data_IF_251797035715
#
_entry.id   IF_251797035715
#
_cell.length_a   1.000
_cell.length_b   1.000
_cell.length_c   1.000
_cell.angle_alpha   90.00
_cell.angle_beta   90.00
_cell.angle_gamma   90.00
#
_symmetry.space_group_name_H-M   'P 1'
#
loop_
_entity.id
_entity.type
_entity.pdbx_description
1 polymer ?
#
# COMPACT_ATOMS: atom_id res chain seq x y z
N UNK A 1 -10.70 20.68 23.45
CA UNK A 1 -10.51 20.81 21.95
C UNK A 1 -9.05 20.02 21.88
N UNK A 2 -9.03 19.21 21.43
CA UNK A 2 -7.68 18.11 21.45
C UNK A 2 -6.32 19.04 21.46
N UNK A 3 -6.17 20.05 20.68
CA UNK A 3 -5.25 20.96 20.42
C UNK A 3 -4.82 21.73 21.58
N UNK A 4 -6.16 22.21 22.41
CA UNK A 4 -5.87 22.58 24.32
C UNK A 4 -5.43 21.79 25.11
N UNK A 5 -5.73 20.30 24.71
CA UNK A 5 -5.04 19.11 25.52
C UNK A 5 -3.53 18.61 25.44
N UNK A 6 -2.89 20.00 24.16
CA UNK A 6 -1.61 19.78 23.79
C UNK A 6 -1.85 18.51 22.95
N UNK A 7 -2.14 18.17 22.12
CA UNK A 7 -2.27 17.61 20.64
C UNK A 7 -1.45 18.34 19.89
N UNK A 8 -0.67 18.16 19.51
CA UNK A 8 0.08 18.80 18.13
C UNK A 8 0.55 18.09 16.70
N UNK A 9 0.01 16.81 16.73
CA UNK A 9 0.21 15.80 15.81
C UNK A 9 -1.29 15.39 15.17
N UNK A 10 -1.90 15.84 14.09
CA UNK A 10 -3.28 15.55 13.55
C UNK A 10 -3.05 15.23 12.06
N UNK A 11 -3.53 13.85 11.99
CA UNK A 11 -4.01 12.80 10.93
C UNK A 11 -5.35 13.05 11.01
N UNK A 12 -5.31 13.59 9.55
CA UNK A 12 -6.74 14.04 8.83
C UNK A 12 -7.20 13.41 8.00
N UNK A 13 -8.34 12.09 7.52
CA UNK A 13 -9.20 11.99 6.80
C UNK A 13 -9.96 12.92 6.32
N UNK A 14 -9.60 13.50 5.01
CA UNK A 14 -10.28 14.47 4.63
C UNK A 14 -11.59 13.97 3.57
N UNK A 15 -12.49 13.01 4.64
CA UNK A 15 -13.52 12.67 4.26
C UNK A 15 -14.39 12.41 5.73
N UNK A 16 -15.72 12.98 5.62
CA UNK A 16 -16.51 13.07 6.63
C UNK A 16 -17.23 11.50 6.74
N UNK A 17 -17.20 10.85 7.87
CA UNK A 17 -17.47 9.41 8.08
C UNK A 17 -19.07 9.81 8.32
N UNK A 18 -20.15 9.27 7.51
CA UNK A 18 -21.37 9.04 8.09
C UNK A 18 -21.92 8.15 8.70
N UNK A 19 -22.24 7.96 9.88
CA UNK A 19 -22.46 6.25 10.44
C UNK A 19 -24.09 6.24 10.46
N UNK A 20 -24.58 6.71 9.94
CA UNK A 20 -26.19 6.21 9.20
C UNK A 20 -26.47 6.15 7.82
N UNK A 21 -26.94 4.65 7.84
CA UNK A 21 -27.37 4.83 6.55
C UNK A 21 -25.68 4.79 5.17
N UNK A 22 -24.99 4.82 5.69
CA UNK A 22 -23.79 4.22 4.95
C UNK A 22 -22.85 3.01 5.26
N UNK A 23 -22.76 2.20 4.00
CA UNK A 23 -21.32 0.98 4.90
C UNK A 23 -19.90 1.46 5.15
N UNK A 24 -19.01 0.55 5.65
CA UNK A 24 -17.88 1.29 5.66
C UNK A 24 -16.82 1.43 4.60
N UNK A 25 -17.45 0.58 3.43
CA UNK A 25 -17.14 1.14 1.78
C UNK A 25 -17.58 2.39 1.49
N UNK A 26 -18.68 2.00 1.64
CA UNK A 26 -19.81 3.46 0.80
C UNK A 26 -18.99 4.78 1.75
N UNK A 27 -18.94 4.83 2.92
CA UNK A 27 -18.10 5.73 3.75
C UNK A 27 -16.41 6.19 3.29
N UNK A 28 -16.24 5.44 2.26
CA UNK A 28 -14.60 5.62 1.63
C UNK A 28 -14.89 6.18 0.36
N UNK A 29 -16.04 6.14 -0.16
CA UNK A 29 -16.28 6.31 -1.76
C UNK A 29 -17.72 7.25 -1.79
N UNK A 30 -18.17 7.61 -1.09
CA UNK A 30 -19.37 8.44 -1.40
C UNK A 30 -19.39 10.31 -0.93
N UNK A 31 -19.07 10.35 0.30
CA UNK A 31 -18.63 11.86 0.33
C UNK A 31 -17.96 12.02 -0.25
N UNK A 32 -17.77 13.77 -0.26
CA UNK A 32 -16.53 13.93 -1.49
C UNK A 32 -15.54 14.28 -0.09
N UNK A 33 -14.05 14.05 -0.69
CA UNK A 33 -12.91 15.02 -0.43
C UNK A 33 -13.05 16.33 -0.38
N UNK A 34 -12.66 16.69 1.14
CA UNK A 34 -12.58 18.12 1.56
C UNK A 34 -11.48 18.50 2.18
N UNK A 35 -10.65 18.26 0.99
CA UNK A 35 -8.81 19.08 1.05
C UNK A 35 -8.87 20.72 1.65
N UNK A 36 -9.24 21.52 1.33
CA UNK A 36 -10.04 22.87 1.73
C UNK A 36 -9.77 22.70 3.50
N UNK A 37 -10.26 21.82 3.99
CA UNK A 37 -10.63 22.05 5.32
C UNK A 37 -9.36 21.30 6.15
N UNK A 38 -8.60 20.78 5.28
CA UNK A 38 -6.84 20.22 6.46
C UNK A 38 -6.33 21.67 5.54
N UNK A 39 -6.30 22.32 4.44
CA UNK A 39 -5.15 23.21 4.40
C UNK A 39 -5.93 24.54 5.32
N UNK A 40 -7.22 24.61 5.47
CA UNK A 40 -7.52 25.83 6.40
C UNK A 40 -6.91 25.27 7.98
N UNK A 41 -6.90 24.27 8.19
CA UNK A 41 -6.49 23.67 9.64
C UNK A 41 -5.27 23.76 9.06
N UNK A 42 -4.44 23.70 8.49
CA UNK A 42 -2.55 24.15 8.53
C UNK A 42 -2.69 25.32 9.04
N UNK A 43 -3.44 26.71 8.14
CA UNK A 43 -3.12 28.53 8.58
C UNK A 43 -3.74 28.60 9.81
N UNK A 44 -4.57 27.63 10.12
CA UNK A 44 -5.36 28.26 11.64
C UNK A 44 -4.78 27.39 12.95
N UNK A 45 -3.81 26.65 12.85
CA UNK A 45 -3.18 25.88 13.76
C UNK A 45 -1.63 25.74 13.42
N UNK A 46 -0.71 26.96 13.62
CA UNK A 46 0.55 27.30 13.16
C UNK A 46 1.08 25.88 13.64
N UNK A 47 1.45 26.07 14.88
CA UNK A 47 1.92 25.17 15.97
C UNK A 47 1.42 23.33 16.08
N UNK A 48 0.91 22.89 15.19
CA UNK A 48 0.38 21.74 14.77
C UNK A 48 1.09 21.40 13.52
N UNK A 49 1.38 19.87 13.62
CA UNK A 49 1.83 19.11 12.17
C UNK A 49 0.29 18.61 12.15
N UNK A 50 -0.20 18.75 10.86
CA UNK A 50 -1.29 18.39 9.87
C UNK A 50 -1.12 17.40 8.90
N UNK A 51 -1.04 16.20 9.03
CA UNK A 51 -1.25 15.14 7.53
C UNK A 51 -2.17 14.49 7.14
N UNK A 52 -2.22 15.48 5.96
CA UNK A 52 -3.33 14.86 5.03
C UNK A 52 -3.58 13.56 4.40
N UNK A 53 -4.74 12.83 4.46
CA UNK A 53 -5.03 11.67 4.75
C UNK A 53 -6.81 11.46 4.07
N UNK A 54 -6.84 10.35 2.47
CA UNK A 54 -7.88 10.20 2.14
C UNK A 54 -8.02 10.29 0.80
N UNK A 55 -7.86 9.67 -0.49
CA UNK A 55 -7.84 9.74 -1.28
C UNK A 55 -6.52 9.42 -2.30
N UNK A 56 -5.77 9.89 -1.79
CA UNK A 56 -4.33 9.62 -2.49
C UNK A 56 -3.77 7.87 -2.77
N UNK A 57 -4.29 7.68 -3.81
CA UNK A 57 -3.53 6.71 -4.61
C UNK A 57 -2.54 6.22 -5.58
N UNK A 58 -1.71 7.41 -5.88
CA UNK A 58 -0.92 7.23 -7.54
C UNK A 58 0.53 7.99 -6.80
N UNK A 59 1.35 8.02 -7.69
CA UNK A 59 2.45 8.71 -7.30
C UNK A 59 2.56 10.00 -7.83
N UNK A 60 1.41 9.86 -8.85
CA UNK A 60 0.67 11.50 -9.35
C UNK A 60 0.05 12.46 -8.32
N UNK A 61 -0.70 11.45 -7.58
CA UNK A 61 -1.21 12.14 -6.48
C UNK A 61 -0.61 12.74 -4.99
N UNK A 62 0.83 12.25 -5.00
CA UNK A 62 1.67 11.99 -3.94
C UNK A 62 2.33 13.40 -4.60
N UNK A 63 2.70 13.93 -5.60
CA UNK A 63 3.44 14.75 -6.35
C UNK A 63 2.99 15.80 -6.24
N UNK A 64 1.66 15.99 -6.64
CA UNK A 64 0.55 16.96 -6.87
C UNK A 64 0.29 17.51 -5.64
N UNK A 65 -0.03 16.47 -4.31
CA UNK A 65 -0.40 17.08 -3.21
C UNK A 65 0.93 17.48 -2.09
N UNK A 66 2.18 16.85 -2.29
CA UNK A 66 3.21 16.83 -1.25
C UNK A 66 3.19 18.48 -0.95
N UNK A 67 3.61 19.01 -2.25
CA UNK A 67 3.77 20.80 -2.22
C UNK A 67 2.95 21.48 -1.21
N UNK A 68 1.88 21.26 -1.12
CA UNK A 68 0.64 21.62 -0.72
C UNK A 68 -0.05 21.07 0.92
N UNK A 69 0.89 20.43 1.42
CA UNK A 69 0.87 19.32 2.81
C UNK A 69 1.74 19.68 3.57
N UNK A 70 2.01 19.54 4.54
CA UNK A 70 3.13 19.73 5.60
C UNK A 70 3.10 17.88 5.54
N UNK A 71 2.14 17.00 5.70
CA UNK A 71 2.33 15.41 5.11
C UNK A 71 1.50 15.11 4.99
N UNK A 72 1.51 14.04 4.05
CA UNK A 72 0.65 12.27 3.57
C UNK A 72 0.76 11.67 4.07
N UNK A 73 -0.66 10.91 4.41
CA UNK A 73 -0.52 9.91 5.18
C UNK A 73 -1.69 8.45 3.46
N UNK A 74 -0.87 7.79 2.97
CA UNK A 74 -1.33 6.63 2.46
C UNK A 74 -2.19 5.82 3.11
N UNK A 75 -2.98 4.98 2.70
CA UNK A 75 -3.45 3.60 3.34
C UNK A 75 -3.99 2.80 2.08
N UNK A 76 -5.50 2.72 1.31
CA UNK A 76 -5.13 1.20 0.62
C UNK A 76 -4.65 1.33 -0.53
N UNK A 77 -3.70 1.93 -1.11
CA UNK A 77 -2.99 2.15 -2.02
C UNK A 77 -2.00 1.48 -1.84
N UNK A 78 -0.82 2.00 -0.92
CA UNK A 78 0.15 0.82 -0.55
C UNK A 78 -0.07 -0.24 -0.41
N UNK A 79 -1.42 -1.17 0.38
CA UNK A 79 -1.98 -2.05 0.67
C UNK A 79 -2.03 -3.23 -0.64
N UNK A 80 -3.33 -2.49 -1.77
CA UNK A 80 -3.21 -2.63 -3.33
C UNK A 80 -2.42 -2.90 -4.33
N UNK A 81 -0.96 -1.93 -4.01
CA UNK A 81 0.30 -1.69 -4.59
C UNK A 81 1.40 -1.97 -3.73
N UNK A 82 1.95 -2.78 -2.79
CA UNK A 82 2.97 -2.78 -2.05
C UNK A 82 4.10 -1.88 -2.28
N UNK A 83 4.71 -2.34 -3.95
CA UNK A 83 5.72 -1.57 -4.25
C UNK A 83 5.50 -0.01 -4.55
N UNK A 84 4.49 0.43 -4.15
CA UNK A 84 3.74 1.95 -4.59
C UNK A 84 5.02 2.98 -3.98
N UNK A 85 5.01 2.25 -2.12
CA UNK A 85 6.12 2.70 -1.46
C UNK A 85 7.56 3.09 -1.61
N UNK A 86 7.74 2.31 -2.43
CA UNK A 86 9.40 2.23 -3.00
C UNK A 86 9.25 3.10 -4.01
N UNK A 87 8.19 2.99 -4.89
CA UNK A 87 8.13 4.43 -5.65
C UNK A 87 8.20 5.92 -5.19
N UNK A 88 7.73 6.33 -4.00
CA UNK A 88 7.08 7.20 -3.24
C UNK A 88 8.28 7.57 -2.70
N UNK A 89 9.39 6.61 -2.42
CA UNK A 89 10.34 7.08 -1.62
C UNK A 89 12.03 7.10 -2.44
N UNK A 90 11.53 6.52 -3.48
CA UNK A 90 12.38 7.51 -4.65
C UNK A 90 12.11 8.40 -4.97
N UNK A 91 10.67 8.61 -5.27
CA UNK A 91 10.37 10.43 -5.85
C UNK A 91 10.94 11.32 -4.89
N UNK A 92 10.48 11.27 -3.49
CA UNK A 92 10.42 12.15 -2.92
C UNK A 92 12.04 12.23 -1.80
N UNK A 93 12.31 11.24 -2.17
CA UNK A 93 13.50 11.04 -1.29
C UNK A 93 15.15 10.63 -2.26
N UNK A 94 14.91 10.33 -3.45
CA UNK A 94 15.84 10.38 -3.78
C UNK A 94 16.44 8.67 -3.39
N UNK A 95 16.20 8.00 -3.35
CA UNK A 95 16.55 6.78 -2.48
C UNK A 95 16.60 5.59 -3.70
N UNK A 96 17.33 4.71 -3.72
CA UNK A 96 17.31 3.98 -4.78
C UNK A 96 16.25 2.76 -4.74
N UNK A 97 16.28 2.99 -6.06
CA UNK A 97 14.90 1.89 -5.97
C UNK A 97 14.95 0.64 -5.87
N UNK A 98 14.51 -0.05 -5.20
CA UNK A 98 15.13 -1.77 -5.13
C UNK A 98 14.45 -2.43 -6.16
N UNK A 99 15.03 -3.49 -6.26
CA UNK A 99 14.81 -4.14 -7.42
C UNK A 99 13.55 -5.12 -6.46
N UNK A 100 12.29 -5.32 -7.52
CA UNK A 100 11.33 -5.63 -7.15
C UNK A 100 11.27 -7.25 -7.03
N UNK A 101 12.06 -7.79 -7.36
CA UNK A 101 12.26 -9.55 -7.79
C UNK A 101 13.15 -9.48 -6.53
N UNK A 102 14.27 -9.01 -6.45
CA UNK A 102 14.82 -9.14 -5.12
C UNK A 102 14.47 -9.05 -3.85
N UNK A 103 13.83 -7.76 -3.75
CA UNK A 103 12.75 -7.68 -2.59
C UNK A 103 11.48 -9.06 -2.35
N UNK A 104 10.91 -9.58 -3.43
CA UNK A 104 10.18 -10.45 -3.20
C UNK A 104 10.82 -12.19 -3.19
N UNK A 105 12.07 -12.31 -3.05
CA UNK A 105 12.99 -13.04 -2.52
C UNK A 105 13.49 -13.23 -1.37
N UNK A 106 13.92 -12.26 -0.83
CA UNK A 106 13.89 -11.23 0.69
C UNK A 106 12.91 -12.25 1.06
N UNK A 107 11.28 -11.57 0.67
CA UNK A 107 10.09 -11.35 1.62
C UNK A 107 9.84 -13.11 1.40
N UNK A 108 10.29 -14.14 0.26
CA UNK A 108 10.12 -15.32 0.59
C UNK A 108 11.24 -15.84 1.54
N UNK A 109 11.86 -15.98 1.56
CA UNK A 109 13.06 -16.33 2.37
C UNK A 109 12.25 -16.04 4.38
N UNK A 110 12.22 -14.51 4.65
CA UNK A 110 11.33 -14.29 5.61
C UNK A 110 9.98 -15.50 5.94
N UNK A 111 9.30 -15.75 5.13
CA UNK A 111 8.16 -16.60 4.54
C UNK A 111 8.38 -17.58 5.29
N UNK A 112 9.14 -18.29 4.39
CA UNK A 112 9.85 -19.78 5.08
C UNK A 112 10.42 -19.74 6.23
N UNK A 113 10.99 -19.08 6.91
CA UNK A 113 11.48 -18.82 8.17
C UNK A 113 10.40 -18.37 8.96
N UNK A 114 9.32 -17.69 8.67
CA UNK A 114 7.90 -17.89 9.85
C UNK A 114 7.27 -19.39 9.35
N UNK A 115 7.06 -19.90 8.56
CA UNK A 115 6.75 -21.39 8.52
C UNK A 115 7.23 -21.77 9.02
N UNK A 116 8.72 -22.16 9.44
CA UNK A 116 9.44 -23.01 10.40
C UNK A 116 8.81 -23.15 11.84
N UNK A 117 8.55 -21.37 12.32
CA UNK A 117 7.66 -21.17 13.08
C UNK A 117 6.54 -21.58 13.74
N UNK A 118 5.93 -21.94 12.50
CA UNK A 118 4.27 -22.25 12.47
C UNK A 118 3.24 -21.27 12.03
N UNK A 119 3.40 -20.24 11.90
CA UNK A 119 2.91 -19.01 11.22
C UNK A 119 2.07 -19.43 9.87
N UNK A 120 0.71 -19.67 10.11
CA UNK A 120 0.44 -20.18 8.85
C UNK A 120 0.55 -19.09 7.05
N UNK A 121 0.40 -19.30 6.86
CA UNK A 121 1.25 -18.63 4.95
C UNK A 121 0.39 -18.05 4.90
N UNK A 122 -1.09 -18.14 5.10
CA UNK A 122 -2.16 -16.80 4.26
C UNK A 122 -2.19 -15.78 5.14
N UNK A 123 -1.33 -15.80 6.79
CA UNK A 123 -1.55 -14.42 6.99
C UNK A 123 -0.08 -13.55 6.80
N UNK A 124 1.25 -14.36 5.64
CA UNK A 124 1.85 -13.29 5.29
C UNK A 124 1.76 -13.00 3.71
N UNK A 125 1.36 -14.06 2.92
CA UNK A 125 1.18 -14.03 1.55
C UNK A 125 -0.05 -13.11 0.79
N UNK A 126 -0.99 -13.24 1.50
CA UNK A 126 -2.53 -12.08 1.08
C UNK A 126 -1.86 -11.01 1.86
N UNK A 127 -0.58 -10.43 1.63
CA UNK A 127 -0.30 -8.59 1.66
C UNK A 127 0.67 -8.62 0.12
N UNK A 128 0.65 -10.60 -0.47
CA UNK A 128 1.90 -10.05 -1.72
C UNK A 128 0.30 -10.12 -2.97
N UNK A 129 -0.61 -9.82 -2.66
CA UNK A 129 -1.69 -10.23 -3.86
C UNK A 129 -1.79 -8.94 -5.24
N UNK A 130 -1.36 -7.88 -4.30
CA UNK A 130 -1.06 -6.38 -5.45
C UNK A 130 0.24 -6.18 -5.83
N UNK A 131 1.30 -7.24 -5.20
CA UNK A 131 2.91 -7.05 -5.58
C UNK A 131 2.98 -6.58 -6.97
N UNK A 132 3.00 -7.18 -7.72
CA UNK A 132 3.26 -7.55 -9.47
C UNK A 132 2.14 -6.73 -9.58
N UNK A 133 1.55 -5.28 -8.86
CA UNK A 133 0.51 -4.59 -10.50
C UNK A 133 0.96 -4.51 -11.05
N UNK A 134 0.33 -4.36 -12.31
CA UNK A 134 1.11 -3.30 -14.01
C UNK A 134 1.86 -4.35 -14.33
N UNK A 135 2.21 -5.30 -14.26
CA UNK A 135 3.07 -6.24 -14.72
C UNK A 135 2.52 -7.31 -15.64
N UNK A 136 2.46 -7.76 -16.58
CA UNK A 136 2.17 -9.25 -17.22
C UNK A 136 2.55 -10.04 -16.67
N UNK A 137 1.69 -11.23 -16.58
CA UNK A 137 1.25 -12.10 -15.11
C UNK A 137 1.02 -12.10 -13.76
N UNK A 138 0.65 -10.44 -13.52
CA UNK A 138 0.10 -10.21 -12.34
C UNK A 138 -1.18 -10.73 -11.76
N UNK A 139 -2.19 -10.61 -12.77
CA UNK A 139 -3.78 -11.69 -12.56
C UNK A 139 -3.27 -13.27 -11.83
N UNK A 140 -2.50 -13.36 -12.85
CA UNK A 140 -2.33 -15.13 -13.19
C UNK A 140 -1.59 -15.45 -11.37
N UNK A 141 -0.70 -14.69 -11.03
CA UNK A 141 -0.06 -14.59 -10.04
C UNK A 141 -0.84 -14.56 -8.59
N UNK A 142 -1.87 -13.78 -8.80
CA UNK A 142 -2.61 -12.92 -7.89
C UNK A 142 -3.73 -14.20 -7.76
N UNK A 143 -4.07 -14.76 -9.00
CA UNK A 143 -4.79 -16.24 -8.62
C UNK A 143 -4.25 -16.89 -8.06
N UNK A 144 -3.33 -17.33 -8.62
CA UNK A 144 -2.54 -18.57 -8.32
C UNK A 144 -2.88 -18.16 -6.18
N UNK A 145 -2.14 -17.32 -5.60
CA UNK A 145 -1.73 -17.28 -4.17
C UNK A 145 -3.72 -17.01 -3.80
N UNK A 146 -4.06 -16.60 -4.55
CA UNK A 146 -5.70 -16.74 -3.83
C UNK A 146 -6.13 -18.38 -3.53
N UNK A 147 -6.19 -18.88 -4.67
CA UNK A 147 -6.51 -20.24 -4.76
C UNK A 147 -5.87 -21.00 -3.24
N UNK A 148 -4.35 -20.68 -3.06
CA UNK A 148 -3.86 -21.72 -2.79
C UNK A 148 -3.39 -21.57 -1.32
N UNK A 149 -3.69 -20.05 -1.17
CA UNK A 149 -3.07 -20.04 0.47
C UNK A 149 -3.69 -20.41 1.28
N UNK A 150 -5.12 -20.90 1.36
CA UNK A 150 -5.87 -21.31 2.16
C UNK A 150 -6.47 -22.98 2.28
N UNK A 151 -5.15 -23.49 1.54
CA UNK A 151 -5.44 -24.67 1.77
C UNK A 151 -4.16 -25.42 3.21
N UNK A 152 -5.31 -26.64 3.78
CA UNK A 152 -4.49 -27.33 5.09
C UNK A 152 -2.96 -27.30 5.22
N UNK A 153 -2.21 -27.76 3.72
CA UNK A 153 -0.36 -28.13 3.67
C UNK A 153 -0.39 -27.10 3.09
N UNK A 154 -0.60 -25.63 3.04
CA UNK A 154 0.05 -24.74 2.02
C UNK A 154 1.30 -24.15 2.47
N UNK A 155 2.68 -24.32 2.22
CA UNK A 155 4.05 -24.54 2.11
C UNK A 155 4.40 -23.38 1.22
N UNK A 156 5.95 -22.84 1.17
CA UNK A 156 6.53 -22.02 0.65
C UNK A 156 6.43 -22.53 -0.89
N UNK A 157 6.27 -24.02 -1.23
CA UNK A 157 6.16 -24.41 -2.81
C UNK A 157 4.66 -23.08 -3.22
N UNK A 158 3.87 -22.70 -2.40
CA UNK A 158 2.63 -21.84 -3.08
C UNK A 158 3.26 -20.85 -3.95
N UNK A 159 4.25 -19.81 -3.31
CA UNK A 159 5.08 -18.96 -3.73
C UNK A 159 5.83 -19.21 -4.48
N UNK A 160 6.30 -19.89 -5.00
CA UNK A 160 7.69 -21.03 -6.22
C UNK A 160 6.47 -21.09 -7.85
N UNK A 161 5.57 -21.81 -7.51
CA UNK A 161 4.69 -22.02 -8.06
C UNK A 161 3.88 -20.91 -8.73
N UNK A 162 3.63 -19.75 -8.13
CA UNK A 162 3.06 -18.75 -8.49
C UNK A 162 3.67 -17.86 -8.96
N UNK A 163 5.28 -17.73 -8.80
CA UNK A 163 6.02 -16.88 -9.80
C UNK A 163 5.98 -17.91 -11.09
N UNK A 164 6.57 -19.05 -10.91
CA UNK A 164 6.73 -19.96 -12.08
C UNK A 164 5.33 -20.07 -13.00
N UNK A 165 4.70 -20.17 -12.67
CA UNK A 165 3.39 -20.28 -13.94
C UNK A 165 2.30 -18.79 -14.10
N UNK A 166 2.83 -17.91 -13.42
CA UNK A 166 2.55 -16.72 -13.97
C UNK A 166 3.01 -16.36 -15.35
N UNK A 167 4.93 -16.64 -15.19
CA UNK A 167 5.79 -16.05 -15.74
C UNK A 167 5.92 -14.59 -15.77
N UNK A 168 5.41 -14.12 -14.49
CA UNK A 168 5.68 -12.29 -14.23
C UNK A 168 7.22 -12.73 -14.04
N UNK A 169 7.66 -12.84 -13.45
CA UNK A 169 9.57 -12.73 -13.22
C UNK A 169 10.04 -12.26 -14.49
N UNK A 170 9.58 -13.08 -15.17
CA UNK A 170 9.84 -13.68 -16.53
C UNK A 170 9.96 -12.19 -17.56
N UNK A 171 8.35 -11.56 -17.61
CA UNK A 171 8.04 -10.46 -18.00
C UNK A 171 8.57 -9.05 -17.31
N UNK A 172 8.92 -9.12 -16.28
CA UNK A 172 9.72 -8.06 -14.96
C UNK A 172 10.81 -8.31 -15.66
N UNK A 173 11.59 -8.94 -15.95
CA UNK A 173 13.28 -8.76 -16.75
C UNK A 173 12.94 -8.56 -17.92
N UNK A 174 12.52 -8.77 -18.58
CA UNK A 174 12.44 -8.87 -20.14
C UNK A 174 11.91 -7.02 -20.44
N UNK A 175 11.09 -6.09 -19.67
CA UNK A 175 10.83 -4.93 -19.24
C UNK A 175 12.18 -3.95 -18.46
N UNK A 176 12.93 -4.56 -18.10
CA UNK A 176 14.92 -3.78 -17.52
C UNK A 176 15.34 -3.88 -18.41
N UNK A 177 15.42 -4.45 -19.98
CA UNK A 177 16.37 -4.46 -21.11
C UNK A 177 15.87 -3.60 -21.92
N UNK A 178 14.48 -3.59 -21.82
CA UNK A 178 13.93 -2.40 -23.03
C UNK A 178 14.07 -1.09 -22.49
#
# INVERSE_FOLDING_TARGET
PLFEADCRTFIVHARKAILQGLTPKENREIPPLKYDYVYRAMEELPDATIILNGGIKTLDDVSALQPLSQGLMLGRAPYANPYLLAQIDHELFSTSLPNQLDVYYQYREYVEAQLSQGVALKHMIKHLLGYFTGYRGARHFRRFLSTHMFKDNADIAVLDNALAESGVAENFLSRAVS
#
